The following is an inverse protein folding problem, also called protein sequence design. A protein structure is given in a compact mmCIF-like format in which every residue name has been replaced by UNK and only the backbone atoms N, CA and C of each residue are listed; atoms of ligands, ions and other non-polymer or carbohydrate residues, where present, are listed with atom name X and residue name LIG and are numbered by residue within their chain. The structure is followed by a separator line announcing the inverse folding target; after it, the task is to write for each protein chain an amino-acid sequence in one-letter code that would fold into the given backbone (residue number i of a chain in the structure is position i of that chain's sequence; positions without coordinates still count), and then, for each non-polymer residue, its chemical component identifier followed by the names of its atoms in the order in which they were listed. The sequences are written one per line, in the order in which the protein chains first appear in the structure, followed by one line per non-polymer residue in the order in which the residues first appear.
data_IF_822487912500
#
_entry.id   IF_822487912500
#
_cell.length_a   1.000
_cell.length_b   1.000
_cell.length_c   1.000
_cell.angle_alpha   90.00
_cell.angle_beta   90.00
_cell.angle_gamma   90.00
#
_symmetry.space_group_name_H-M   'P 1'
#
loop_
_entity.id
_entity.type
_entity.pdbx_description
1 polymer ?
#
# COMPACT_ATOMS: atom_id res chain seq x y z
N UNK A 1 -51.06 13.55 -37.84
CA UNK A 1 -49.83 13.50 -36.60
C UNK A 1 -49.33 14.24 -36.19
N UNK A 2 -49.11 15.19 -35.03
CA UNK A 2 -48.17 15.62 -33.99
C UNK A 2 -47.25 14.36 -33.37
N UNK A 3 -46.33 14.51 -33.88
CA UNK A 3 -45.14 13.21 -32.69
C UNK A 3 -44.78 13.78 -31.72
N UNK A 4 -44.17 12.70 -30.54
CA UNK A 4 -44.21 12.73 -29.36
C UNK A 4 -43.34 13.75 -28.82
N UNK A 5 -43.48 14.76 -27.78
CA UNK A 5 -43.03 15.87 -26.85
C UNK A 5 -42.01 15.01 -26.25
N UNK A 6 -40.62 14.84 -26.55
CA UNK A 6 -39.42 14.88 -24.93
C UNK A 6 -40.13 15.28 -23.97
N UNK A 7 -40.04 14.19 -23.24
CA UNK A 7 -40.01 15.17 -22.12
C UNK A 7 -39.19 16.05 -21.37
N UNK A 8 -39.22 17.27 -20.52
CA UNK A 8 -38.18 18.39 -19.83
C UNK A 8 -37.43 17.65 -18.79
N UNK A 9 -36.06 17.92 -18.84
CA UNK A 9 -35.52 17.25 -17.70
C UNK A 9 -35.35 18.30 -16.92
N UNK A 10 -35.42 17.79 -15.81
CA UNK A 10 -35.83 18.49 -13.92
C UNK A 10 -34.71 19.35 -14.04
N UNK A 11 -34.69 19.92 -13.40
CA UNK A 11 -33.70 21.27 -13.16
C UNK A 11 -32.52 20.77 -11.61
N UNK A 12 -30.99 20.34 -11.89
CA UNK A 12 -30.60 19.89 -11.10
C UNK A 12 -31.13 20.65 -9.63
N UNK A 13 -30.90 19.42 -8.48
CA UNK A 13 -31.27 19.83 -7.35
C UNK A 13 -29.76 20.95 -6.37
N UNK A 14 -30.16 21.54 -5.44
CA UNK A 14 -29.63 22.23 -5.13
C UNK A 14 -28.53 21.72 -4.39
N UNK A 15 -27.08 22.28 -4.04
CA UNK A 15 -26.05 21.81 -3.19
C UNK A 15 -26.45 21.97 -1.82
N UNK A 16 -26.17 21.01 -1.02
CA UNK A 16 -26.57 21.39 0.30
C UNK A 16 -25.49 22.31 1.00
N UNK A 17 -25.60 23.51 2.24
CA UNK A 17 -24.45 24.23 2.63
C UNK A 17 -23.74 23.72 3.39
N UNK A 18 -22.47 24.31 2.71
CA UNK A 18 -20.84 23.85 3.37
C UNK A 18 -20.49 23.66 5.10
N UNK A 19 -20.20 22.97 5.14
CA UNK A 19 -19.84 22.92 6.73
C UNK A 19 -19.08 23.96 7.37
N UNK A 20 -19.43 24.56 8.73
CA UNK A 20 -18.82 25.48 8.78
C UNK A 20 -17.14 25.19 9.12
N UNK A 21 -16.51 25.72 8.08
CA UNK A 21 -14.57 25.63 8.07
C UNK A 21 -14.39 25.75 9.56
N UNK A 22 -13.77 24.68 9.81
CA UNK A 22 -12.47 24.67 11.38
C UNK A 22 -11.68 26.15 11.06
N UNK A 23 -12.02 27.13 12.16
CA UNK A 23 -10.61 28.66 12.22
C UNK A 23 -9.64 27.86 12.56
N UNK A 24 -8.60 28.69 11.64
CA UNK A 24 -7.15 28.04 12.03
C UNK A 24 -6.97 29.24 13.09
N UNK A 25 -7.03 28.90 14.45
CA UNK A 25 -6.69 29.37 15.25
C UNK A 25 -4.92 29.72 15.32
N UNK A 26 -4.54 30.93 15.27
CA UNK A 26 -3.21 31.28 15.58
C UNK A 26 -2.60 30.94 16.87
N UNK A 27 -1.20 30.22 16.45
CA UNK A 27 -0.13 30.20 17.76
C UNK A 27 0.47 31.28 18.77
N UNK A 28 0.44 31.79 19.51
CA UNK A 28 1.10 32.53 20.29
C UNK A 28 2.44 31.53 20.64
N UNK A 29 3.35 31.91 20.90
CA UNK A 29 5.02 31.89 21.49
C UNK A 29 4.68 31.24 22.51
N UNK A 30 6.04 30.45 22.57
CA UNK A 30 7.45 29.29 23.62
C UNK A 30 6.94 30.10 24.71
N UNK A 31 6.34 29.19 25.57
CA UNK A 31 7.26 28.91 27.11
C UNK A 31 7.57 27.60 27.51
N UNK A 32 9.03 27.02 27.59
CA UNK A 32 9.92 25.43 27.61
C UNK A 32 9.63 25.42 28.97
N UNK A 33 8.56 24.35 28.99
CA UNK A 33 8.34 23.47 30.62
C UNK A 33 7.48 22.06 30.06
N UNK A 34 8.60 20.97 30.24
CA UNK A 34 7.95 19.55 30.67
C UNK A 34 7.30 18.77 30.19
N UNK A 35 7.82 18.36 28.99
CA UNK A 35 7.37 17.10 27.81
C UNK A 35 8.13 15.41 28.76
N UNK A 36 6.60 15.53 30.14
CA UNK A 36 6.84 14.17 30.25
C UNK A 36 6.83 12.96 28.79
N UNK A 37 8.00 12.58 28.90
CA UNK A 37 7.79 10.85 27.56
C UNK A 37 6.60 10.07 27.93
N UNK A 38 6.17 9.48 26.58
CA UNK A 38 5.42 8.76 27.03
C UNK A 38 5.97 7.33 27.44
N UNK A 39 5.59 6.08 28.37
CA UNK A 39 5.81 5.09 28.72
C UNK A 39 6.26 4.15 28.10
N UNK A 40 7.37 4.17 28.17
CA UNK A 40 8.32 3.00 27.52
C UNK A 40 7.74 1.65 27.45
N UNK A 41 7.90 0.76 26.37
CA UNK A 41 7.29 -0.73 26.03
C UNK A 41 8.71 -1.69 27.27
N UNK A 42 8.43 -2.54 27.59
CA UNK A 42 9.36 -3.12 28.54
C UNK A 42 10.05 -4.16 28.08
N UNK A 43 11.27 -3.45 28.56
CA UNK A 43 12.80 -3.59 27.56
C UNK A 43 12.99 -5.47 28.50
N UNK A 44 13.19 -5.93 27.68
CA UNK A 44 13.47 -7.82 28.12
C UNK A 44 14.70 -7.60 29.02
N UNK A 45 14.56 -8.93 30.00
CA UNK A 45 16.25 -8.42 30.49
C UNK A 45 17.27 -9.03 29.80
N UNK A 46 18.34 -8.49 30.12
CA UNK A 46 19.90 -9.13 29.11
C UNK A 46 20.46 -10.06 30.51
N UNK A 47 20.24 -11.46 29.95
CA UNK A 47 20.86 -12.13 30.65
C UNK A 47 22.39 -12.62 29.54
N UNK A 48 23.22 -13.01 30.05
CA UNK A 48 24.54 -12.78 29.61
C UNK A 48 24.68 -14.38 29.80
N UNK A 49 24.52 -15.20 28.75
CA UNK A 49 25.14 -16.82 28.80
C UNK A 49 25.10 -17.00 27.31
N UNK A 50 26.42 -17.59 27.22
CA UNK A 50 26.88 -18.81 26.24
C UNK A 50 26.71 -18.66 24.82
N UNK A 51 27.33 -18.85 23.69
CA UNK A 51 27.54 -19.09 22.25
C UNK A 51 26.42 -19.73 21.62
N UNK A 52 25.52 -19.61 21.58
CA UNK A 52 24.24 -20.31 20.71
C UNK A 52 24.39 -21.07 19.84
N UNK A 53 24.26 -22.06 19.39
CA UNK A 53 24.66 -23.22 18.44
C UNK A 53 23.27 -23.72 17.85
N UNK A 54 21.94 -22.80 18.07
CA UNK A 54 21.16 -23.00 17.27
C UNK A 54 20.89 -22.39 16.19
N UNK A 55 21.17 -22.36 15.20
CA UNK A 55 20.31 -21.82 13.98
C UNK A 55 19.19 -22.15 13.96
N UNK A 56 18.13 -21.09 13.92
CA UNK A 56 17.06 -20.93 13.98
C UNK A 56 16.69 -21.88 12.88
N UNK A 57 15.46 -22.95 12.51
CA UNK A 57 15.48 -23.24 11.37
C UNK A 57 14.71 -22.08 10.43
N UNK A 58 15.27 -22.21 8.97
CA UNK A 58 14.69 -21.44 7.93
C UNK A 58 13.04 -22.12 7.92
N UNK A 59 12.14 -20.75 7.99
CA UNK A 59 10.65 -21.83 7.69
C UNK A 59 11.08 -21.86 6.53
N UNK A 60 9.78 -23.00 6.12
CA UNK A 60 9.72 -23.99 5.00
C UNK A 60 8.96 -23.30 4.32
N UNK A 61 9.32 -22.84 2.71
CA UNK A 61 8.41 -21.61 1.98
C UNK A 61 7.19 -22.30 2.16
N UNK A 62 7.23 -23.71 1.73
CA UNK A 62 5.52 -24.50 1.62
C UNK A 62 4.48 -24.22 2.80
N UNK A 63 5.15 -24.21 3.71
CA UNK A 63 4.41 -23.99 4.48
C UNK A 63 3.74 -22.30 4.79
N UNK A 64 4.81 -21.36 4.35
CA UNK A 64 4.64 -19.71 4.22
C UNK A 64 3.08 -19.55 3.04
N UNK A 65 3.84 -20.58 2.19
CA UNK A 65 2.50 -20.41 0.96
C UNK A 65 0.96 -21.23 1.40
N UNK A 66 1.17 -22.38 2.08
CA UNK A 66 0.23 -23.05 2.41
C UNK A 66 -0.95 -21.76 3.67
N UNK A 67 -0.21 -20.93 4.07
CA UNK A 67 -0.69 -20.32 5.74
C UNK A 67 -1.14 -18.94 4.70
N UNK A 68 -0.26 -18.37 3.57
CA UNK A 68 -0.83 -17.06 3.21
C UNK A 68 -2.16 -17.62 1.85
N UNK A 69 -2.39 -18.93 1.23
CA UNK A 69 -3.47 -19.18 0.95
C UNK A 69 -4.51 -19.44 1.59
N UNK A 70 -4.83 -19.43 2.82
CA UNK A 70 -6.13 -19.54 3.23
C UNK A 70 -6.21 -18.42 4.52
N UNK A 71 -5.38 -17.13 4.03
CA UNK A 71 -5.53 -15.53 4.61
C UNK A 71 -6.91 -15.43 3.90
N UNK A 72 -7.79 -14.06 4.19
CA UNK A 72 -8.77 -13.73 3.28
C UNK A 72 -8.09 -12.46 2.30
N UNK A 73 -6.92 -12.20 2.18
CA UNK A 73 -6.49 -11.56 1.11
C UNK A 73 -6.64 -10.19 1.26
N UNK A 74 -6.80 -9.63 2.50
CA UNK A 74 -7.66 -8.11 2.21
C UNK A 74 -6.28 -7.37 2.24
N UNK A 75 -5.36 -7.79 2.54
CA UNK A 75 -4.00 -6.60 2.58
C UNK A 75 -4.35 -5.36 3.24
N UNK A 76 -5.28 -5.29 4.46
CA UNK A 76 -5.67 -4.54 5.79
C UNK A 76 -4.58 -3.94 6.36
N UNK A 77 -3.47 -4.90 7.02
CA UNK A 77 -2.31 -4.37 7.67
C UNK A 77 -3.57 -4.44 8.90
N UNK A 78 -3.94 -4.43 9.56
CA UNK A 78 -4.69 -4.58 10.64
C UNK A 78 -3.70 -5.35 11.60
N UNK A 79 -3.59 -6.64 11.42
CA UNK A 79 -2.57 -7.15 12.83
C UNK A 79 -1.16 -6.89 12.69
N UNK A 80 -0.81 -5.64 12.47
CA UNK A 80 0.13 -5.13 12.25
C UNK A 80 1.39 -5.39 11.41
N UNK A 81 0.66 -6.40 10.11
CA UNK A 81 1.77 -6.78 9.16
C UNK A 81 1.90 -6.01 8.12
N UNK A 82 2.82 -5.96 6.80
CA UNK A 82 2.34 -5.25 6.11
C UNK A 82 1.37 -5.25 4.96
N UNK A 83 1.60 -6.48 4.97
CA UNK A 83 0.92 -7.47 4.07
C UNK A 83 0.46 -8.92 4.80
N UNK A 84 -0.41 -9.87 4.01
CA UNK A 84 -0.79 -10.95 4.10
C UNK A 84 0.13 -12.19 4.23
N UNK A 85 1.02 -12.31 3.41
CA UNK A 85 2.30 -13.10 3.32
C UNK A 85 3.32 -12.54 4.24
N UNK A 86 3.17 -11.34 4.80
CA UNK A 86 4.41 -11.34 5.79
C UNK A 86 3.49 -11.68 7.28
N UNK A 87 2.60 -11.62 7.43
CA UNK A 87 1.84 -12.36 8.44
C UNK A 87 1.79 -13.50 8.54
N UNK A 88 1.42 -14.70 7.40
CA UNK A 88 2.24 -16.04 7.07
C UNK A 88 3.52 -16.58 7.26
N UNK A 89 4.24 -15.55 7.17
CA UNK A 89 5.77 -15.96 7.34
C UNK A 89 5.91 -15.70 8.77
N UNK A 90 5.82 -14.55 9.43
CA UNK A 90 5.77 -14.83 10.73
C UNK A 90 4.89 -15.89 11.48
N UNK A 91 3.46 -16.39 10.94
CA UNK A 91 3.00 -17.61 11.73
C UNK A 91 4.06 -18.70 11.43
N UNK A 92 4.14 -19.04 9.98
CA UNK A 92 5.47 -19.87 10.29
C UNK A 92 7.12 -19.96 10.98
N UNK A 93 7.31 -19.05 11.02
CA UNK A 93 8.11 -18.60 11.73
C UNK A 93 7.96 -18.68 13.68
N UNK A 94 6.76 -18.78 13.76
CA UNK A 94 6.55 -18.65 15.14
C UNK A 94 6.45 -17.55 16.02
N UNK A 95 6.52 -16.13 15.08
CA UNK A 95 6.47 -14.92 15.52
C UNK A 95 4.98 -14.26 15.37
N UNK A 96 4.13 -14.94 15.27
CA UNK A 96 3.04 -14.46 15.44
C UNK A 96 1.76 -15.32 15.76
N UNK A 97 0.59 -15.20 16.85
CA UNK A 97 -0.37 -15.90 16.70
C UNK A 97 -1.24 -16.02 15.87
N UNK A 98 -2.36 -17.34 15.57
CA UNK A 98 -3.05 -17.24 14.44
C UNK A 98 -4.32 -16.83 15.34
N UNK A 99 -4.39 -15.86 15.87
CA UNK A 99 -5.98 -15.24 16.37
C UNK A 99 -5.50 -13.14 15.69
N UNK A 100 -4.59 -12.70 15.15
CA UNK A 100 -4.48 -11.93 14.79
C UNK A 100 -5.10 -10.93 13.62
N UNK A 101 -5.85 -11.88 13.02
CA UNK A 101 -7.12 -11.16 11.36
C UNK A 101 -7.99 -11.37 11.39
N UNK A 102 -8.60 -10.42 12.18
CA UNK A 102 -9.60 -9.72 11.90
C UNK A 102 -10.20 -9.80 10.62
N UNK A 103 -10.83 -9.42 9.78
CA UNK A 103 -11.12 -9.88 8.61
C UNK A 103 -11.54 -11.20 8.40
N UNK A 104 -10.22 -12.32 9.00
CA UNK A 104 -10.47 -13.74 8.74
C UNK A 104 -11.52 -14.14 10.09
N UNK A 105 -11.61 -13.33 10.90
CA UNK A 105 -12.75 -14.39 11.88
C UNK A 105 -12.63 -15.58 12.76
N UNK A 106 -13.14 -15.85 13.19
CA UNK A 106 -12.91 -17.22 13.95
C UNK A 106 -12.85 -18.22 12.95
N UNK A 107 -13.60 -18.61 11.55
CA UNK A 107 -12.87 -19.86 11.15
C UNK A 107 -11.38 -19.31 10.23
N UNK A 108 -11.27 -18.31 10.34
CA UNK A 108 -9.96 -17.90 9.92
C UNK A 108 -8.72 -18.50 10.64
N UNK A 109 -8.83 -18.46 12.09
CA UNK A 109 -8.24 -18.89 13.31
C UNK A 109 -8.36 -20.35 13.26
N UNK A 110 -9.60 -21.06 12.43
CA UNK A 110 -9.49 -22.49 12.75
C UNK A 110 -8.87 -23.03 11.52
N UNK A 111 -9.04 -22.38 10.44
CA UNK A 111 -8.34 -22.62 9.32
C UNK A 111 -6.31 -22.31 9.53
N UNK A 112 -6.41 -21.52 10.16
CA UNK A 112 -4.30 -21.64 10.77
C UNK A 112 -4.23 -22.48 11.49
N UNK A 113 -4.85 -22.66 12.69
CA UNK A 113 -4.98 -24.09 13.11
C UNK A 113 -4.62 -25.09 13.08
N UNK A 114 -5.73 -25.98 11.96
CA UNK A 114 -5.40 -26.83 11.02
C UNK A 114 -3.64 -26.92 10.70
N UNK A 115 -3.49 -25.94 9.78
CA UNK A 115 -2.07 -25.72 9.30
C UNK A 115 -0.56 -25.57 10.20
N UNK A 116 -0.99 -25.08 11.37
CA UNK A 116 0.16 -24.97 12.43
C UNK A 116 0.06 -25.73 13.69
N UNK A 117 -0.55 -26.58 14.01
CA UNK A 117 -1.11 -27.49 14.73
C UNK A 117 -1.81 -26.60 16.08
N UNK A 118 -1.61 -25.55 15.66
CA UNK A 118 -2.11 -24.97 17.07
C UNK A 118 -3.73 -24.89 17.91
N UNK A 119 -3.45 -24.92 18.80
CA UNK A 119 -4.94 -24.58 19.32
C UNK A 119 -5.78 -23.79 19.10
N UNK A 120 -6.75 -23.47 18.49
CA UNK A 120 -7.87 -22.58 18.20
C UNK A 120 -8.00 -21.83 19.85
N UNK A 121 -7.69 -20.48 18.91
CA UNK A 121 -8.15 -19.66 20.52
C UNK A 121 -9.14 -18.16 19.77
N UNK A 122 -9.62 -17.50 20.60
CA UNK A 122 -10.83 -16.15 20.41
C UNK A 122 -9.76 -15.42 19.57
N UNK A 123 -10.64 -14.34 18.23
CA UNK A 123 -9.72 -13.45 17.82
C UNK A 123 -9.40 -12.36 18.80
N UNK A 124 -7.73 -11.91 18.34
CA UNK A 124 -7.03 -10.99 19.08
C UNK A 124 -8.16 -9.52 18.87
N UNK A 125 -8.94 -8.60 20.30
CA UNK A 125 -9.68 -7.75 19.88
C UNK A 125 -8.59 -6.56 19.52
N UNK A 126 -7.48 -6.72 20.17
CA UNK A 126 -6.21 -5.37 19.79
C UNK A 126 -6.25 -5.09 18.57
N UNK A 127 -6.42 -5.58 17.84
CA UNK A 127 -6.74 -5.88 15.67
C UNK A 127 -7.68 -5.36 15.01
N UNK A 128 -8.84 -5.34 16.15
CA UNK A 128 -9.94 -5.36 15.95
C UNK A 128 -11.08 -6.41 15.59
N UNK A 129 -12.64 -6.38 15.16
CA UNK A 129 -13.56 -7.25 15.32
C UNK A 129 -13.80 -8.06 14.18
N UNK A 130 -13.96 -9.02 14.23
CA UNK A 130 -14.94 -9.75 13.12
C UNK A 130 -16.43 -8.99 12.34
N UNK A 131 -16.24 -8.32 11.08
CA UNK A 131 -17.86 -7.03 10.94
C UNK A 131 -17.85 -8.09 9.71
N UNK A 132 -19.12 -7.27 9.50
CA UNK A 132 -19.54 -7.46 8.05
C UNK A 132 -18.33 -6.61 6.90
N UNK A 133 -18.98 -7.61 5.85
CA UNK A 133 -18.00 -7.11 5.15
C UNK A 133 -18.13 -5.71 4.14
N UNK A 134 -17.11 -4.09 4.23
CA UNK A 134 -18.05 -3.80 3.35
C UNK A 134 -17.48 -2.95 2.16
N UNK A 135 -17.40 -2.51 1.01
CA UNK A 135 -16.84 -1.67 0.05
C UNK A 135 -16.71 -0.49 0.26
N UNK A 136 -15.64 0.37 -0.72
CA UNK A 136 -15.47 1.39 -0.44
C UNK A 136 -16.21 2.48 -1.38
N UNK A 137 -16.74 2.79 -1.15
CA UNK A 137 -17.47 3.97 -2.16
C UNK A 137 -16.94 5.37 -2.47
N UNK A 138 -16.81 6.24 -3.31
CA UNK A 138 -16.49 7.56 -3.61
C UNK A 138 -17.42 8.57 -4.10
N UNK A 139 -17.97 9.93 -2.87
CA UNK A 139 -18.46 10.62 -3.64
C UNK A 139 -18.08 11.56 -4.70
N UNK A 140 -18.51 11.30 -5.75
CA UNK A 140 -18.43 11.63 -7.47
C UNK A 140 -18.74 13.78 -6.78
N UNK A 141 -19.31 14.03 -6.08
CA UNK A 141 -19.26 15.62 -5.74
C UNK A 141 -18.56 16.61 -5.28
N UNK A 142 -17.45 15.44 -4.52
CA UNK A 142 -16.12 16.07 -3.85
C UNK A 142 -15.29 15.53 -3.92
N UNK A 143 -14.95 14.27 -4.82
CA UNK A 143 -13.85 13.99 -5.19
C UNK A 143 -12.77 14.80 -6.43
N UNK A 144 -11.35 15.30 -6.03
CA UNK A 144 -10.58 15.96 -6.75
C UNK A 144 -9.91 15.47 -7.81
N UNK A 145 -9.59 14.33 -8.00
CA UNK A 145 -8.63 13.54 -8.68
C UNK A 145 -7.58 13.88 -8.43
N UNK A 146 -7.13 13.89 -7.56
CA UNK A 146 -5.71 13.84 -6.50
C UNK A 146 -4.76 12.52 -6.89
N UNK A 147 -5.50 11.39 -7.11
CA UNK A 147 -4.64 10.00 -7.56
C UNK A 147 -4.19 9.59 -6.30
N UNK A 148 -4.13 10.04 -4.78
CA UNK A 148 -3.78 9.20 -3.51
C UNK A 148 -4.54 7.82 -3.17
N UNK A 149 -6.04 7.65 -3.64
CA UNK A 149 -6.74 6.68 -2.91
C UNK A 149 -6.23 5.14 -4.03
N UNK A 150 -5.73 5.86 -5.05
CA UNK A 150 -5.80 4.57 -6.49
C UNK A 150 -4.35 4.09 -5.86
N UNK A 151 -2.98 5.13 -5.35
CA UNK A 151 -1.56 4.39 -4.93
C UNK A 151 -2.12 3.54 -3.63
N UNK A 152 -2.80 4.20 -2.79
CA UNK A 152 -3.27 2.74 -1.57
C UNK A 152 -3.96 1.92 -1.63
N UNK A 153 -4.51 1.80 -2.74
CA UNK A 153 -5.29 0.72 -3.39
C UNK A 153 -4.93 -0.41 -3.34
N UNK A 154 -4.35 -1.59 -2.52
CA UNK A 154 -3.49 -2.88 -2.78
C UNK A 154 -3.73 -3.58 -4.13
N UNK A 155 -5.01 -3.33 -4.35
CA UNK A 155 -5.88 -4.07 -5.71
C UNK A 155 -6.41 -3.64 -6.82
N UNK A 156 -5.46 -2.29 -6.70
CA UNK A 156 -6.16 -1.92 -8.31
C UNK A 156 -7.90 -1.41 -8.32
N UNK A 157 -8.43 -1.34 -7.59
CA UNK A 157 -9.58 -1.26 -7.86
C UNK A 157 -10.40 -0.18 -7.97
N UNK A 158 -9.77 0.86 -7.71
CA UNK A 158 -10.25 2.48 -8.02
C UNK A 158 -9.66 3.09 -9.51
N UNK A 159 -10.53 3.01 -10.15
CA UNK A 159 -10.30 4.00 -11.87
C UNK A 159 -10.89 5.09 -11.34
N UNK A 160 -9.71 5.88 -12.57
CA UNK A 160 -9.72 7.62 -12.60
C UNK A 160 -8.61 8.05 -13.04
N UNK A 161 -8.61 8.99 -13.46
CA UNK A 161 -7.28 9.74 -13.52
C UNK A 161 -7.11 11.06 -13.14
N UNK A 162 -5.93 11.71 -12.92
CA UNK A 162 -5.37 12.79 -12.17
C UNK A 162 -6.58 14.03 -12.74
N UNK A 163 -6.99 14.71 -11.85
CA UNK A 163 -7.91 16.08 -12.23
C UNK A 163 -9.19 15.62 -12.61
N UNK A 164 -9.95 14.15 -12.47
CA UNK A 164 -10.84 13.42 -13.05
C UNK A 164 -11.55 12.47 -11.87
N UNK A 165 -12.45 12.36 -11.72
CA UNK A 165 -13.37 11.78 -10.95
C UNK A 165 -13.05 10.41 -11.25
N UNK A 166 -12.72 10.21 -9.54
CA UNK A 166 -12.54 7.67 -9.06
C UNK A 166 -13.32 7.75 -8.44
N UNK A 167 -13.75 6.17 -9.13
CA UNK A 167 -15.08 5.19 -8.44
C UNK A 167 -14.39 3.89 -8.55
N UNK A 168 -14.90 3.18 -7.69
CA UNK A 168 -14.39 1.81 -7.29
C UNK A 168 -15.08 0.80 -8.13
N UNK A 169 -14.67 -0.35 -8.24
CA UNK A 169 -14.65 -1.51 -9.01
C UNK A 169 -15.10 -2.19 -7.77
N UNK A 170 -16.47 -2.22 -7.82
CA UNK A 170 -17.17 -2.92 -6.30
C UNK A 170 -16.62 -4.52 -5.65
N UNK A 171 -16.60 -4.74 -7.42
CA UNK A 171 -16.06 -6.39 -7.06
C UNK A 171 -15.07 -6.92 -6.89
N UNK A 172 -14.06 -5.95 -7.18
CA UNK A 172 -12.70 -5.80 -6.94
C UNK A 172 -12.09 -5.59 -5.32
N UNK A 173 -12.96 -4.76 -4.79
CA UNK A 173 -12.56 -3.79 -3.82
C UNK A 173 -12.81 -4.67 -2.66
N UNK A 174 -11.78 -5.10 -1.75
CA UNK A 174 -10.88 -6.09 -0.61
C UNK A 174 -11.63 -5.50 0.64
N UNK A 175 -11.92 -3.94 0.74
CA UNK A 175 -12.52 -3.72 1.69
C UNK A 175 -11.81 -3.25 3.23
N UNK A 176 -10.59 -2.95 2.43
CA UNK A 176 -9.04 -3.31 3.48
C UNK A 176 -9.12 -1.52 4.16
N UNK A 177 -9.56 -0.71 3.52
CA UNK A 177 -10.17 0.76 3.75
C UNK A 177 -8.57 1.69 3.94
N UNK A 178 -7.53 1.24 3.13
CA UNK A 178 -6.49 1.51 3.06
C UNK A 178 -6.37 3.09 2.24
N UNK A 179 -7.61 3.50 1.44
CA UNK A 179 -8.36 4.46 0.48
C UNK A 179 -8.44 5.80 1.28
N UNK A 180 -9.22 5.31 2.55
CA UNK A 180 -10.08 6.59 3.32
C UNK A 180 -9.35 7.49 3.92
N UNK A 181 -8.05 7.02 4.61
CA UNK A 181 -7.16 7.95 5.12
C UNK A 181 -6.18 8.56 4.08
N UNK A 182 -6.16 7.96 3.00
CA UNK A 182 -5.38 8.89 1.59
C UNK A 182 -6.19 9.80 0.96
N UNK A 183 -7.09 9.75 1.36
CA UNK A 183 -8.12 11.11 0.57
C UNK A 183 -8.34 12.22 1.53
N UNK A 184 -7.14 13.23 0.62
CA UNK A 184 -7.48 14.49 1.41
C UNK A 184 -8.64 15.37 1.40
N UNK A 185 -9.69 15.25 0.98
CA UNK A 185 -11.05 15.65 0.99
C UNK A 185 -12.15 14.85 1.68
N UNK A 186 -11.87 13.56 2.44
CA UNK A 186 -12.74 12.91 2.99
C UNK A 186 -13.45 12.38 2.41
N UNK A 187 -13.65 12.45 0.64
CA UNK A 187 -15.12 11.93 -0.51
C UNK A 187 -15.21 9.91 -0.20
N UNK A 188 -14.67 9.04 1.08
CA UNK A 188 -14.22 7.68 0.68
C UNK A 188 -15.33 7.22 1.77
N UNK A 189 -16.10 6.73 1.69
CA UNK A 189 -17.57 6.24 3.11
C UNK A 189 -17.08 4.67 2.45
N UNK A 190 -16.88 3.93 3.39
CA UNK A 190 -17.49 2.35 3.44
C UNK A 190 -18.60 1.67 3.79
N UNK A 191 -19.43 0.62 2.62
CA UNK A 191 -21.04 0.58 2.48
C UNK A 191 -20.48 -0.83 2.65
N UNK A 192 -21.76 -1.17 3.72
CA UNK A 192 -21.84 -2.50 4.26
C UNK A 192 -22.12 -3.07 2.39
N UNK A 193 -21.96 -4.69 2.68
CA UNK A 193 -22.05 -4.99 0.74
C UNK A 193 -22.62 -6.79 1.30
N UNK A 194 -22.35 -7.44 2.55
CA UNK A 194 -22.78 -8.50 2.86
C UNK A 194 -23.56 -9.01 4.35
N UNK A 195 -24.84 -7.50 4.59
CA UNK A 195 -25.72 -7.54 5.51
C UNK A 195 -25.23 -8.05 6.72
N UNK A 196 -25.63 -9.16 7.40
CA UNK A 196 -24.94 -9.84 8.53
C UNK A 196 -23.74 -10.96 8.20
N UNK A 197 -23.33 -11.05 7.32
CA UNK A 197 -22.56 -12.32 6.85
C UNK A 197 -21.12 -11.58 7.31
N UNK A 198 -20.58 -12.21 7.88
CA UNK A 198 -19.08 -11.46 8.26
C UNK A 198 -17.97 -12.76 7.89
N UNK A 199 -16.70 -12.30 7.95
CA UNK A 199 -15.64 -13.30 7.62
C UNK A 199 -15.92 -13.96 6.58
N UNK A 200 -15.36 -15.20 6.55
CA UNK A 200 -15.82 -16.29 5.47
C UNK A 200 -16.75 -16.52 4.63
N UNK A 201 -17.69 -16.65 5.77
CA UNK A 201 -19.54 -16.67 5.26
C UNK A 201 -19.62 -15.28 4.11
N UNK A 202 -19.04 -14.13 4.45
CA UNK A 202 -19.00 -12.61 3.59
C UNK A 202 -17.98 -12.64 2.30
N UNK A 203 -16.87 -14.09 2.21
CA UNK A 203 -15.90 -14.02 1.52
C UNK A 203 -15.60 -15.50 1.41
N UNK A 204 -15.62 -15.38 -0.20
CA UNK A 204 -15.44 -16.53 -0.48
C UNK A 204 -14.15 -16.96 -1.01
N UNK A 205 -13.19 -18.77 -0.73
CA UNK A 205 -12.09 -18.97 -0.96
C UNK A 205 -11.71 -18.10 -2.61
N UNK A 206 -12.90 -18.22 -3.42
CA UNK A 206 -12.98 -17.93 -4.95
C UNK A 206 -12.45 -16.20 -4.85
N UNK A 207 -13.02 -15.76 -4.00
CA UNK A 207 -12.72 -14.14 -4.00
C UNK A 207 -11.81 -13.55 -3.28
N UNK A 208 -10.90 -14.46 -2.19
CA UNK A 208 -9.56 -14.16 -1.44
C UNK A 208 -8.75 -14.81 -2.77
N UNK A 209 -8.74 -15.78 -3.30
CA UNK A 209 -8.04 -16.52 -4.47
C UNK A 209 -7.46 -15.02 -5.75
N UNK A 210 -8.75 -14.57 -6.12
CA UNK A 210 -9.03 -13.10 -6.77
C UNK A 210 -7.87 -11.99 -6.18
N UNK A 211 -8.47 -11.31 -4.97
CA UNK A 211 -7.82 -10.21 -4.10
C UNK A 211 -6.01 -10.97 -3.89
N UNK A 212 -5.77 -11.82 -3.97
CA UNK A 212 -4.03 -12.37 -3.86
C UNK A 212 -4.04 -11.97 -5.30
N UNK A 213 -4.58 -12.72 -6.44
CA UNK A 213 -3.89 -12.24 -8.04
C UNK A 213 -3.73 -11.00 -8.06
N UNK A 214 -4.93 -10.16 -7.93
CA UNK A 214 -4.72 -9.07 -7.99
C UNK A 214 -3.47 -8.00 -7.51
N UNK A 215 -3.33 -8.16 -6.03
CA UNK A 215 -2.22 -7.62 -5.14
C UNK A 215 -1.20 -7.89 -6.15
N UNK A 216 -0.58 -9.49 -6.61
CA UNK A 216 0.50 -9.83 -7.32
C UNK A 216 0.78 -9.18 -7.98
N UNK A 217 -0.45 -8.88 -9.35
CA UNK A 217 -0.40 -7.88 -10.62
C UNK A 217 -0.22 -6.22 -9.64
N UNK A 218 -0.53 -6.10 -8.67
CA UNK A 218 -0.28 -4.74 -8.37
C UNK A 218 0.86 -4.30 -8.02
N UNK A 219 1.67 -5.51 -7.36
CA UNK A 219 3.13 -5.26 -6.43
C UNK A 219 4.10 -5.71 -8.12
N UNK A 220 3.66 -6.41 -8.99
CA UNK A 220 4.35 -6.49 -9.97
C UNK A 220 4.63 -5.15 -11.01
N UNK A 221 3.58 -4.42 -10.86
CA UNK A 221 3.12 -3.34 -11.77
C UNK A 221 4.13 -2.09 -11.14
N UNK A 222 3.60 -2.16 -9.22
CA UNK A 222 4.48 -0.91 -8.64
C UNK A 222 6.21 -1.32 -8.80
N UNK A 223 6.94 -2.47 -8.99
CA UNK A 223 8.14 -2.55 -9.15
C UNK A 223 8.70 -2.25 -10.19
N UNK A 224 7.75 -2.47 -11.43
CA UNK A 224 8.21 -2.24 -12.83
C UNK A 224 8.01 -1.00 -12.81
N UNK A 225 7.26 -0.02 -12.30
CA UNK A 225 6.99 1.72 -12.57
C UNK A 225 8.09 2.01 -11.79
N UNK A 226 8.49 1.63 -10.78
CA UNK A 226 9.72 2.02 -10.07
C UNK A 226 10.99 1.80 -10.63
N UNK A 227 11.42 1.07 -10.91
CA UNK A 227 12.54 0.78 -11.99
C UNK A 227 12.42 1.55 -13.25
N UNK A 228 11.96 1.51 -14.20
CA UNK A 228 11.30 2.28 -14.73
C UNK A 228 11.67 4.15 -14.42
N UNK A 229 11.17 4.72 -13.64
CA UNK A 229 10.94 5.56 -13.12
C UNK A 229 13.02 6.12 -12.59
N UNK A 230 13.10 4.90 -11.78
CA UNK A 230 14.62 5.12 -11.28
C UNK A 230 15.66 5.26 -12.45
N UNK A 231 15.54 4.15 -13.31
CA UNK A 231 16.15 4.60 -14.56
C UNK A 231 16.28 5.35 -15.44
N UNK A 232 15.25 6.15 -15.48
CA UNK A 232 14.75 7.60 -15.74
C UNK A 232 15.73 8.65 -15.31
N UNK A 233 15.32 8.58 -13.92
CA UNK A 233 16.28 9.76 -13.01
C UNK A 233 17.67 9.37 -13.18
N UNK A 234 17.83 8.37 -12.82
CA UNK A 234 19.64 8.43 -13.17
C UNK A 234 19.87 8.93 -14.55
N UNK A 235 19.63 8.47 -15.52
CA UNK A 235 19.75 9.09 -17.05
C UNK A 235 19.67 10.48 -17.11
N UNK A 236 18.82 10.75 -16.33
CA UNK A 236 18.31 12.50 -16.43
C UNK A 236 19.71 13.32 -15.36
N UNK A 237 19.94 12.71 -14.33
CA UNK A 237 21.02 13.18 -13.27
C UNK A 237 22.64 12.94 -13.99
N UNK A 238 22.94 12.01 -14.62
CA UNK A 238 23.94 11.75 -15.21
C UNK A 238 24.09 12.74 -16.83
N UNK A 239 23.16 13.21 -17.56
CA UNK A 239 23.24 14.16 -18.57
C UNK A 239 23.33 15.63 -17.81
N UNK A 240 22.72 15.68 -16.65
CA UNK A 240 22.70 16.87 -15.95
C UNK A 240 24.21 17.12 -15.41
N UNK A 241 24.77 16.36 -14.68
CA UNK A 241 26.53 15.94 -14.83
C UNK A 241 27.32 16.31 -15.58
N UNK A 242 26.84 15.99 -17.32
CA UNK A 242 27.72 15.76 -17.73
C UNK A 242 28.16 17.26 -18.57
N UNK A 243 27.10 17.98 -18.75
CA UNK A 243 26.28 19.61 -18.87
C UNK A 243 26.28 20.80 -17.86
N UNK A 244 26.61 20.53 -16.52
CA UNK A 244 26.26 21.03 -15.49
C UNK A 244 27.11 22.95 -15.51
N UNK A 245 28.14 23.08 -15.95
CA UNK A 245 28.82 24.40 -16.53
C UNK A 245 27.70 24.87 -17.48
N UNK A 246 26.92 24.76 -18.63
CA UNK A 246 26.20 24.75 -19.30
C UNK A 246 24.95 25.52 -18.37
N UNK A 247 24.69 24.41 -17.66
CA UNK A 247 23.04 24.43 -17.31
C UNK A 247 22.88 25.07 -15.83
N UNK A 248 23.93 25.40 -15.35
CA UNK A 248 24.25 26.37 -14.16
C UNK A 248 24.46 27.95 -14.38
N UNK A 249 22.95 28.62 -13.71
CA UNK A 249 23.29 30.03 -13.58
C UNK A 249 24.14 30.78 -12.70
N UNK A 250 24.97 29.62 -12.15
CA UNK A 250 26.08 29.92 -11.24
C UNK A 250 27.34 30.05 -11.99
N UNK A 251 28.42 31.25 -12.28
CA UNK A 251 29.46 31.72 -12.46
C UNK A 251 30.56 31.27 -11.06
N UNK A 252 30.11 30.87 -10.19
CA UNK A 252 30.99 30.73 -8.45
C UNK A 252 31.50 29.07 -8.74
N UNK A 253 32.81 28.83 -9.44
CA UNK A 253 33.35 27.57 -8.81
C UNK A 253 32.87 26.79 -8.01
N UNK A 254 33.07 27.37 -6.70
CA UNK A 254 32.80 26.60 -5.56
C UNK A 254 31.22 26.24 -5.07
N UNK A 255 30.27 26.86 -5.83
CA UNK A 255 28.98 26.75 -5.95
C UNK A 255 28.66 25.66 -7.16
N UNK A 256 29.67 25.66 -8.25
CA UNK A 256 29.38 24.67 -9.22
C UNK A 256 29.80 23.03 -8.76
N UNK A 257 31.41 23.07 -7.90
CA UNK A 257 31.51 21.72 -7.14
C UNK A 257 30.66 21.20 -6.14
N UNK A 258 29.58 22.04 -5.50
CA UNK A 258 29.12 21.25 -4.46
C UNK A 258 27.57 20.98 -5.05
N UNK A 259 27.32 21.45 -6.30
CA UNK A 259 25.91 21.00 -6.87
C UNK A 259 26.52 19.56 -7.61
N UNK A 260 28.07 19.46 -8.21
CA UNK A 260 28.40 18.38 -9.29
C UNK A 260 28.33 17.03 -7.62
N UNK A 261 28.69 17.70 -6.38
CA UNK A 261 29.17 16.79 -5.52
C UNK A 261 27.48 15.95 -5.11
N UNK A 262 26.66 16.75 -5.07
CA UNK A 262 25.08 16.24 -4.97
C UNK A 262 25.07 15.31 -6.31
N UNK A 263 25.14 15.46 -7.15
CA UNK A 263 24.08 14.71 -8.84
C UNK A 263 25.12 13.42 -8.46
N UNK A 264 26.40 13.66 -7.86
CA UNK A 264 27.61 12.25 -8.15
C UNK A 264 27.32 11.64 -6.85
N UNK A 265 26.88 12.38 -5.60
CA UNK A 265 26.14 11.24 -4.44
C UNK A 265 24.35 10.64 -5.13
N UNK A 266 24.05 11.43 -5.60
CA UNK A 266 22.88 10.73 -6.10
C UNK A 266 23.08 9.61 -6.87
N UNK A 267 23.67 9.64 -8.05
CA UNK A 267 23.52 8.71 -8.94
C UNK A 267 25.10 7.42 -7.99
N UNK A 268 25.40 7.46 -7.02
CA UNK A 268 26.60 6.65 -6.35
C UNK A 268 24.87 5.93 -6.14
N UNK A 269 23.80 6.47 -5.31
CA UNK A 269 22.83 5.70 -4.15
C UNK A 269 21.82 5.21 -5.55
N UNK A 270 21.51 5.81 -6.36
CA UNK A 270 21.20 5.07 -7.54
C UNK A 270 21.71 3.66 -8.10
N UNK A 271 23.28 3.86 -8.16
CA UNK A 271 24.19 2.54 -8.85
C UNK A 271 24.04 1.09 -7.61
N UNK A 272 23.91 2.16 -6.19
CA UNK A 272 23.97 0.77 -5.01
C UNK A 272 22.58 0.20 -4.96
N UNK A 273 21.29 0.95 -5.62
CA UNK A 273 20.03 0.46 -5.10
C UNK A 273 19.75 -0.40 -6.89
N UNK A 274 20.58 -0.80 -7.40
CA UNK A 274 20.24 -1.54 -8.59
C UNK A 274 20.43 -3.25 -8.34
N UNK A 275 19.35 -4.31 -8.65
CA UNK A 275 20.01 -5.62 -8.32
C UNK A 275 20.96 -5.88 -8.75
N UNK A 276 21.86 -6.58 -8.09
CA UNK A 276 23.41 -7.24 -8.51
C UNK A 276 22.44 -8.41 -10.07
N UNK A 277 22.63 -8.16 -11.49
CA UNK A 277 22.31 -9.33 -11.83
C UNK A 277 21.85 -8.52 -13.55
N UNK A 278 21.16 -7.11 -13.56
CA UNK A 278 20.83 -6.35 -14.77
C UNK A 278 21.99 -6.27 -15.47
N UNK A 279 22.84 -7.00 -15.84
CA UNK A 279 24.20 -6.66 -16.55
C UNK A 279 24.05 -6.50 -18.00
N UNK A 280 24.25 -5.62 -18.81
CA UNK A 280 24.09 -4.84 -20.18
C UNK A 280 23.42 -6.39 -21.18
N UNK A 281 22.14 -6.66 -22.11
CA UNK A 281 21.99 -6.32 -22.73
C UNK A 281 21.78 -5.74 -24.22
N UNK A 282 23.58 -5.24 -24.22
CA UNK A 282 23.31 -4.59 -25.62
C UNK A 282 22.21 -5.29 -26.80
N UNK A 283 21.46 -4.53 -27.25
CA UNK A 283 20.94 -4.92 -28.29
C UNK A 283 22.01 -5.05 -29.71
N UNK A 284 22.30 -6.20 -29.67
CA UNK A 284 22.62 -6.98 -31.40
C UNK A 284 21.47 -6.88 -32.27
N UNK A 285 21.76 -5.40 -33.17
CA UNK A 285 21.30 -5.07 -34.09
C UNK A 285 21.22 -6.25 -35.25
N UNK A 286 20.26 -7.23 -35.66
CA UNK A 286 20.14 -8.43 -36.93
C UNK A 286 20.28 -7.66 -38.09
N UNK A 287 21.15 -6.55 -39.06
CA UNK A 287 21.73 -6.74 -39.97
C UNK A 287 21.71 -7.74 -40.90
N UNK A 288 20.78 -8.37 -41.14
CA UNK A 288 20.77 -9.68 -41.98
C UNK A 288 20.77 -8.83 -43.46
N UNK A 289 22.17 -8.82 -44.11
CA UNK A 289 22.09 -8.42 -45.83
C UNK A 289 22.82 -10.42 -46.31
N UNK A 290 21.71 -10.96 -47.53
CA UNK A 290 22.24 -11.36 -48.40
C UNK A 290 23.23 -11.11 -49.33
N UNK A 291 23.68 -11.57 -49.97
CA UNK A 291 22.78 -12.75 -51.10
C UNK A 291 24.05 -13.74 -50.96
#
# INVERSE_FOLDING_TARGET
MPGPRCPHAAPPRARPPRPPGRERGGRPGTDNAGVSLPPQLPTAPASAGAPDTTARPTPDVRLVDALDAVLPQTQCTRCGYPDCRHYAQALADGQADINQCPPGGAEGVQRLSRLTGRPVIALNPVHGEEKPRAVARIDESWCIGCTLCIKACPVDCIVGANKLMHTVVEADCTGCELCVPACPVDCIQMVPMTGQATGWNAWSPGQAEQARARYAFHLFRVAREKRENDERLAAKAAHKLADLENQTLHTDPEVIARKRAVIEAALARARAQRPAGAGDTAAEDPTGSAP
#
